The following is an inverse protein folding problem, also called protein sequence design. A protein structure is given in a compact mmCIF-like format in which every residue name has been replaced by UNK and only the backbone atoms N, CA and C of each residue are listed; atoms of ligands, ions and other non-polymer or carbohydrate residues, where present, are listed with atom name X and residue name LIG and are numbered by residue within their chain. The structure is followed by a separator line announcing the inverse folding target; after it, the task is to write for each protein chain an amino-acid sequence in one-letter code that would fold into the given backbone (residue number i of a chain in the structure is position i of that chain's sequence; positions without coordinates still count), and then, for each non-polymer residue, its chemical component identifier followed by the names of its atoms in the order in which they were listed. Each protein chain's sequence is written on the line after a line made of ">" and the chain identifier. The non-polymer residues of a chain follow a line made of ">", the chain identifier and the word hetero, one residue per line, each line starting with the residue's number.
data_IF_108982763919
#
_entry.id   IF_108982763919
#
_cell.length_a   1.000
_cell.length_b   1.000
_cell.length_c   1.000
_cell.angle_alpha   90.00
_cell.angle_beta   90.00
_cell.angle_gamma   90.00
#
_symmetry.space_group_name_H-M   'P 1'
#
loop_
_entity.id
_entity.type
_entity.pdbx_description
1 polymer ?
#
# COMPACT_ATOMS: atom_id res chain seq x y z
N UNK A 1 -5.54 -0.31 -24.21
CA UNK A 1 -3.71 -0.53 -25.37
C UNK A 1 -3.26 -0.03 -24.12
N UNK A 2 -1.77 -1.20 -24.46
CA UNK A 2 -0.91 -0.64 -24.25
C UNK A 2 0.14 -0.22 -24.76
N UNK A 3 0.50 0.91 -24.61
CA UNK A 3 1.44 2.16 -25.15
C UNK A 3 2.74 1.57 -24.73
N UNK A 4 3.74 1.42 -26.01
CA UNK A 4 4.92 1.65 -25.32
C UNK A 4 5.36 2.94 -25.68
N UNK A 5 6.30 3.14 -24.22
CA UNK A 5 7.02 4.91 -23.96
C UNK A 5 8.90 4.62 -23.92
N UNK A 6 9.29 5.67 -24.49
CA UNK A 6 10.35 5.41 -24.88
C UNK A 6 11.13 6.82 -24.60
N UNK A 7 12.28 6.83 -23.16
CA UNK A 7 13.02 7.70 -23.08
C UNK A 7 13.59 8.50 -24.01
N UNK A 8 13.21 9.85 -24.62
CA UNK A 8 13.89 10.32 -25.35
C UNK A 8 15.49 11.28 -24.79
N UNK A 9 14.38 11.94 -23.50
CA UNK A 9 15.76 12.64 -23.30
C UNK A 9 15.56 12.56 -21.47
N UNK A 10 16.04 13.08 -20.43
CA UNK A 10 16.19 13.03 -19.15
C UNK A 10 16.29 12.10 -18.35
N UNK A 11 15.58 12.02 -17.34
CA UNK A 11 14.97 10.39 -16.65
C UNK A 11 14.16 10.12 -16.55
N UNK A 12 13.68 8.67 -16.66
CA UNK A 12 12.35 8.19 -16.70
C UNK A 12 12.09 7.88 -15.31
N UNK A 13 12.20 8.27 -14.56
CA UNK A 13 11.78 8.58 -12.83
C UNK A 13 11.99 9.47 -12.01
N UNK A 14 11.33 10.35 -11.19
CA UNK A 14 11.16 11.20 -10.49
C UNK A 14 11.61 10.40 -9.10
N UNK A 15 12.21 11.21 -8.48
CA UNK A 15 12.48 10.93 -6.82
C UNK A 15 11.78 12.05 -6.03
N UNK A 16 10.80 11.28 -5.21
CA UNK A 16 10.25 12.08 -4.25
C UNK A 16 10.57 11.87 -2.60
N UNK A 17 10.88 12.91 -1.60
CA UNK A 17 10.53 12.17 -0.41
C UNK A 17 10.03 12.63 0.68
N UNK A 18 8.97 11.47 1.49
CA UNK A 18 8.12 11.68 1.85
C UNK A 18 8.48 10.83 3.41
N UNK A 19 8.16 12.02 4.66
CA UNK A 19 8.86 11.78 5.71
C UNK A 19 10.29 10.89 5.91
N UNK A 20 11.00 11.51 5.25
CA UNK A 20 12.44 10.94 4.90
C UNK A 20 12.58 9.90 4.61
N UNK A 21 11.47 9.49 3.57
CA UNK A 21 11.69 8.18 2.69
C UNK A 21 11.97 8.29 1.34
N UNK A 22 12.65 7.97 0.43
CA UNK A 22 12.96 8.28 -0.91
C UNK A 22 12.11 7.30 -1.79
N UNK A 23 11.16 7.68 -2.75
CA UNK A 23 10.31 6.96 -3.43
C UNK A 23 10.28 7.38 -4.81
N UNK A 24 10.87 6.17 -5.80
CA UNK A 24 11.34 6.54 -7.17
C UNK A 24 10.14 6.22 -8.14
N UNK A 25 9.29 7.28 -8.86
CA UNK A 25 7.93 6.84 -9.31
C UNK A 25 8.76 6.97 -10.89
N UNK A 26 8.26 6.17 -11.57
CA UNK A 26 7.86 5.33 -12.88
C UNK A 26 6.87 6.50 -13.50
N UNK A 27 6.41 6.66 -14.52
CA UNK A 27 5.93 7.05 -15.58
C UNK A 27 4.73 6.48 -15.29
N UNK A 28 4.65 5.12 -15.18
CA UNK A 28 3.37 4.24 -15.33
C UNK A 28 2.63 4.34 -14.07
N UNK A 29 3.32 4.54 -12.66
CA UNK A 29 2.93 4.40 -11.49
C UNK A 29 2.17 5.74 -11.04
N UNK A 30 1.25 5.38 -10.07
CA UNK A 30 0.55 6.48 -9.48
C UNK A 30 1.37 7.17 -8.16
N UNK A 31 1.56 8.18 -8.32
CA UNK A 31 1.65 8.88 -6.69
C UNK A 31 0.81 10.19 -6.41
N UNK A 32 0.90 10.50 -5.32
CA UNK A 32 0.07 11.93 -4.69
C UNK A 32 0.70 13.16 -5.05
N UNK A 33 0.24 14.08 -6.06
CA UNK A 33 0.75 15.30 -6.45
C UNK A 33 1.04 16.20 -5.90
N UNK A 34 0.55 16.43 -4.45
CA UNK A 34 0.85 17.31 -3.39
C UNK A 34 1.70 16.67 -2.49
N UNK A 35 3.18 16.81 -2.21
CA UNK A 35 4.10 15.72 -0.98
C UNK A 35 3.23 16.86 0.39
N UNK A 36 2.64 17.54 -0.09
CA UNK A 36 2.45 18.39 1.66
C UNK A 36 1.26 17.64 2.55
N UNK A 37 0.24 17.64 1.09
CA UNK A 37 -1.02 16.99 1.57
C UNK A 37 -0.86 15.71 1.85
N UNK A 38 -0.34 14.26 1.04
CA UNK A 38 0.28 13.26 1.40
C UNK A 38 1.04 12.98 2.26
N UNK A 39 1.95 13.83 2.76
CA UNK A 39 2.52 13.34 4.18
C UNK A 39 1.13 13.90 5.66
N UNK A 40 0.20 14.64 5.26
CA UNK A 40 -0.84 14.82 6.40
C UNK A 40 -1.89 13.62 6.11
N UNK A 41 -1.86 13.34 5.18
CA UNK A 41 -2.84 11.86 4.57
C UNK A 41 -1.77 10.55 5.76
N UNK A 42 -0.74 10.57 4.96
CA UNK A 42 -0.05 9.55 5.50
C UNK A 42 0.43 9.41 6.93
N UNK A 43 0.34 10.58 7.68
CA UNK A 43 0.73 10.96 9.16
C UNK A 43 -0.88 10.41 9.89
N UNK A 44 -2.00 10.78 9.22
CA UNK A 44 -3.52 10.13 9.83
C UNK A 44 -3.03 8.84 9.96
N UNK A 45 -3.02 8.07 8.19
CA UNK A 45 -2.95 6.84 8.30
C UNK A 45 -2.25 5.82 9.41
N UNK A 46 -0.85 6.45 8.98
CA UNK A 46 0.43 5.58 10.07
C UNK A 46 -0.72 6.45 11.67
N UNK A 47 -1.17 6.77 12.32
CA UNK A 47 -1.70 7.14 13.36
C UNK A 47 -3.02 6.29 13.94
N UNK A 48 -4.01 6.63 12.90
CA UNK A 48 -5.30 4.91 12.72
C UNK A 48 -4.41 3.62 12.48
N UNK A 49 -3.78 3.32 11.93
CA UNK A 49 -3.41 1.55 11.79
C UNK A 49 -2.04 1.09 12.97
N UNK A 50 -1.24 2.44 13.69
CA UNK A 50 -0.81 2.23 14.80
C UNK A 50 -1.11 2.27 15.85
N UNK A 51 -1.99 1.87 16.80
CA UNK A 51 -2.78 2.65 17.84
C UNK A 51 -1.91 1.88 19.01
N UNK A 52 -2.17 2.34 20.00
CA UNK A 52 -1.51 1.99 21.40
C UNK A 52 -1.62 0.09 21.79
N UNK A 53 -0.43 -0.52 21.67
CA UNK A 53 -0.62 -1.84 21.69
C UNK A 53 -0.42 -3.02 20.41
N UNK A 54 -0.23 -2.26 19.25
CA UNK A 54 -0.29 -2.56 17.84
C UNK A 54 1.18 -2.37 17.56
N UNK A 55 1.85 -3.04 16.35
CA UNK A 55 2.75 -2.78 15.96
C UNK A 55 4.34 -3.64 16.55
N UNK A 56 4.02 -4.75 17.08
CA UNK A 56 4.52 -5.80 17.68
C UNK A 56 5.05 -6.83 16.49
N UNK A 57 5.98 -7.20 17.01
CA UNK A 57 6.53 -8.38 15.87
C UNK A 57 6.16 -9.71 15.40
N UNK A 58 4.50 -10.06 16.40
CA UNK A 58 3.62 -10.64 15.59
C UNK A 58 2.24 -10.08 14.94
N UNK A 59 2.30 -9.14 14.90
CA UNK A 59 1.40 -8.27 14.43
C UNK A 59 1.61 -8.29 12.67
N UNK A 60 0.84 -8.74 12.00
CA UNK A 60 0.63 -8.65 10.47
C UNK A 60 0.00 -7.32 10.04
N UNK A 61 0.73 -6.49 8.91
CA UNK A 61 -0.20 -5.68 8.59
C UNK A 61 -0.63 -5.85 7.04
N UNK A 62 -1.60 -5.53 6.58
CA UNK A 62 -1.78 -6.00 5.22
C UNK A 62 -2.31 -4.38 4.60
N UNK A 63 -1.43 -4.00 3.41
CA UNK A 63 -2.18 -2.75 2.51
C UNK A 63 -1.89 -3.33 1.29
N UNK A 64 -3.53 -3.24 0.58
CA UNK A 64 -3.99 -3.80 -0.13
C UNK A 64 -4.24 -2.25 -1.17
N UNK A 65 -3.95 -2.39 -2.34
CA UNK A 65 -3.66 -1.02 -3.50
C UNK A 65 -2.64 -0.65 -3.30
N UNK A 66 -1.39 -1.35 -2.93
CA UNK A 66 -0.45 0.04 -2.10
C UNK A 66 0.31 0.57 -3.19
N UNK A 67 -0.02 0.04 -4.59
CA UNK A 67 0.87 1.31 -5.20
C UNK A 67 2.35 0.71 -5.58
N UNK A 68 2.96 2.01 -5.37
CA UNK A 68 4.55 2.07 -4.66
C UNK A 68 4.91 1.85 -3.54
N UNK A 69 3.97 1.45 -2.97
CA UNK A 69 4.34 0.97 -1.63
C UNK A 69 4.83 2.03 -0.31
N UNK A 70 3.66 3.35 -0.48
CA UNK A 70 4.35 4.51 0.37
C UNK A 70 3.68 4.01 1.52
N UNK A 71 2.78 3.84 1.96
CA UNK A 71 2.10 3.70 3.32
C UNK A 71 3.05 2.31 3.66
N UNK A 72 2.70 1.31 3.22
CA UNK A 72 3.61 0.42 3.45
C UNK A 72 5.15 0.79 3.98
N UNK A 73 5.69 1.28 3.82
CA UNK A 73 6.85 1.30 4.01
C UNK A 73 6.87 2.40 4.73
N UNK A 74 6.24 3.50 5.01
CA UNK A 74 5.61 4.89 6.46
C UNK A 74 5.44 3.71 7.40
N UNK A 75 4.72 2.52 7.09
CA UNK A 75 4.47 1.51 8.42
C UNK A 75 5.88 1.25 9.41
N UNK A 76 6.07 0.57 8.11
CA UNK A 76 7.70 -0.38 8.41
C UNK A 76 8.56 0.77 9.53
N UNK A 77 8.53 2.28 9.68
CA UNK A 77 8.97 3.07 10.36
C UNK A 77 8.17 2.62 12.10
N UNK A 78 7.23 2.38 11.53
CA UNK A 78 6.59 2.43 13.19
C UNK A 78 6.35 1.19 13.60
N UNK A 79 6.78 -0.26 12.66
CA UNK A 79 5.97 -1.65 13.05
C UNK A 79 6.73 -2.35 13.07
N UNK A 80 7.09 -3.66 13.83
CA UNK A 80 8.33 -4.54 14.10
C UNK A 80 7.75 -5.43 13.58
N UNK A 81 7.06 -5.55 12.75
CA UNK A 81 5.96 -7.30 12.65
C UNK A 81 5.75 -6.84 10.86
N UNK A 82 5.14 -7.81 10.45
CA UNK A 82 5.67 -8.19 8.48
C UNK A 82 4.45 -7.20 8.16
N UNK A 83 5.05 -6.67 7.12
CA UNK A 83 3.97 -5.77 6.09
C UNK A 83 3.79 -5.84 5.08
N UNK A 84 2.75 -6.37 4.56
CA UNK A 84 2.59 -6.69 3.15
C UNK A 84 1.69 -5.94 2.38
N UNK A 85 2.33 -5.60 1.42
CA UNK A 85 1.60 -4.78 0.33
C UNK A 85 1.44 -5.62 -1.18
N UNK A 86 -0.05 -5.21 -1.40
CA UNK A 86 -0.81 -5.91 -3.21
C UNK A 86 -1.02 -4.86 -3.74
N UNK A 87 -0.68 -4.91 -4.44
CA UNK A 87 -1.31 -4.08 -6.16
C UNK A 87 -1.28 -5.05 -7.39
N UNK A 88 -2.19 -4.79 -8.63
CA UNK A 88 -2.05 -5.01 -9.65
C UNK A 88 -1.18 -4.94 -10.42
N UNK A 89 -0.43 -3.37 -10.45
CA UNK A 89 0.13 -2.89 -11.29
C UNK A 89 2.24 -3.73 -10.65
N UNK A 90 2.07 -4.10 -11.63
CA UNK A 90 3.69 -5.13 -11.79
C UNK A 90 4.59 -3.80 -11.55
N UNK A 91 4.53 -3.02 -12.43
CA UNK A 91 5.86 -1.75 -12.32
C UNK A 91 6.07 -1.30 -11.04
N UNK A 92 4.62 -1.30 -10.55
CA UNK A 92 4.19 0.17 -9.47
C UNK A 92 5.10 -1.11 -8.32
N UNK A 93 4.79 -2.13 -8.02
CA UNK A 93 5.49 -3.42 -7.14
C UNK A 93 7.02 -3.31 -7.51
N UNK A 94 7.70 -3.35 -8.56
CA UNK A 94 8.92 -3.04 -8.52
C UNK A 94 9.48 -1.86 -8.14
N UNK A 95 8.87 -1.09 -8.21
CA UNK A 95 9.42 0.38 -7.70
C UNK A 95 9.21 0.20 -6.19
N UNK A 96 8.08 -0.06 -5.20
CA UNK A 96 8.02 -0.34 -4.14
C UNK A 96 9.00 -1.41 -3.64
N UNK A 97 9.51 -2.32 -4.67
CA UNK A 97 10.73 -3.32 -3.84
C UNK A 97 11.93 -2.33 -3.85
N UNK A 98 12.34 -1.40 -4.98
CA UNK A 98 13.73 -0.68 -5.16
C UNK A 98 13.70 0.06 -4.06
N UNK A 99 12.36 0.85 -3.85
CA UNK A 99 12.81 2.09 -2.77
C UNK A 99 12.61 1.34 -1.57
N UNK A 100 11.65 0.04 -1.14
CA UNK A 100 12.05 -0.37 0.59
C UNK A 100 13.49 -1.11 0.86
N UNK A 101 14.65 -1.01 -0.56
CA UNK A 101 15.53 -1.73 -0.14
C UNK A 101 16.70 -0.35 0.14
N UNK A 102 15.66 0.81 -0.40
CA UNK A 102 16.86 1.38 -0.18
C UNK A 102 16.56 2.71 1.05
N UNK A 103 15.43 2.16 1.43
CA UNK A 103 14.70 3.02 2.47
C UNK A 103 15.64 2.01 3.88
N UNK A 104 15.99 0.77 3.32
CA UNK A 104 16.12 -0.21 4.61
C UNK A 104 14.83 -0.69 5.20
N UNK A 105 13.40 -0.46 4.03
CA UNK A 105 12.20 -1.34 5.18
C UNK A 105 12.22 -2.72 4.64
N UNK A 106 13.56 -3.37 5.72
CA UNK A 106 13.30 -4.85 5.84
C UNK A 106 12.16 -5.75 6.21
N UNK A 107 11.20 -5.57 7.09
CA UNK A 107 10.01 -6.21 6.91
C UNK A 107 9.22 -6.01 6.19
N UNK A 108 8.65 -5.30 4.86
CA UNK A 108 8.05 -5.23 3.90
C UNK A 108 8.35 -6.24 2.79
N UNK A 109 6.86 -6.81 2.39
CA UNK A 109 6.91 -7.50 1.17
C UNK A 109 6.06 -7.33 -0.01
N UNK A 110 6.06 -7.17 -0.65
CA UNK A 110 5.19 -6.66 -2.14
C UNK A 110 4.77 -7.54 -3.29
N UNK A 111 3.61 -8.27 -3.68
CA UNK A 111 2.80 -8.87 -3.96
C UNK A 111 2.43 -7.89 -5.13
N UNK A 112 3.06 -8.23 -6.52
CA UNK A 112 2.33 -7.63 -7.94
C UNK A 112 0.99 -8.99 -8.41
N UNK A 113 -0.36 -8.85 -7.97
CA UNK A 113 -1.47 -9.61 -7.97
C UNK A 113 -2.86 -8.58 -7.96
N UNK A 114 -3.81 -9.27 -8.15
CA UNK A 114 -4.90 -8.88 -7.88
C UNK A 114 -5.48 -9.27 -6.65
N UNK A 115 -6.01 -8.52 -5.52
CA UNK A 115 -6.40 -8.36 -4.14
C UNK A 115 -7.39 -9.52 -4.37
N UNK A 116 -8.37 -9.62 -5.23
CA UNK A 116 -9.83 -10.71 -5.09
C UNK A 116 -8.53 -12.36 -5.33
N UNK A 117 -7.79 -12.33 -6.25
CA UNK A 117 -6.28 -13.57 -6.11
C UNK A 117 -5.87 -13.45 -5.02
N UNK A 118 -5.12 -12.68 -4.37
CA UNK A 118 -3.87 -12.86 -3.60
C UNK A 118 -4.80 -13.41 -1.91
N UNK A 119 -5.65 -13.06 -2.00
CA UNK A 119 -6.74 -13.14 -0.83
C UNK A 119 -7.17 -14.76 -0.68
N UNK A 120 -7.17 -15.13 -2.09
CA UNK A 120 -7.66 -16.68 -2.22
C UNK A 120 -6.06 -17.67 -1.94
N UNK A 121 -5.26 -17.25 -2.92
CA UNK A 121 -3.94 -17.90 -2.77
C UNK A 121 -3.34 -17.93 -1.94
N UNK A 122 -3.69 -17.27 -0.83
CA UNK A 122 -2.37 -16.71 0.24
C UNK A 122 -3.65 -17.28 1.56
N UNK A 123 -4.24 -18.18 2.10
CA UNK A 123 -5.41 -18.62 3.08
C UNK A 123 -4.74 -18.50 4.30
N UNK A 124 -3.36 -18.32 4.79
CA UNK A 124 -2.34 -18.28 5.51
C UNK A 124 -3.03 -17.25 6.20
N UNK A 125 -3.02 -16.09 6.01
CA UNK A 125 -3.32 -14.89 6.57
C UNK A 125 -5.24 -14.34 6.97
N UNK A 126 -5.47 -14.99 6.87
CA UNK A 126 -7.05 -15.83 7.21
C UNK A 126 -7.06 -15.11 9.15
N UNK A 127 -7.42 -14.48 9.63
CA UNK A 127 -7.34 -14.68 10.76
C UNK A 127 -5.94 -14.01 11.86
N UNK A 128 -4.89 -13.71 10.70
CA UNK A 128 -3.44 -13.69 11.32
C UNK A 128 -3.72 -11.99 11.24
N UNK A 129 -4.10 -11.21 9.97
CA UNK A 129 -4.31 -9.54 10.10
C UNK A 129 -4.64 -8.69 11.18
N UNK A 130 -3.45 -8.20 11.86
CA UNK A 130 -3.75 -7.19 13.05
C UNK A 130 -4.42 -5.66 12.65
N UNK A 131 -3.85 -5.41 11.37
CA UNK A 131 -4.26 -3.96 10.66
C UNK A 131 -4.44 -4.28 9.22
N UNK A 132 -5.32 -4.08 8.75
CA UNK A 132 -5.40 -3.93 7.27
C UNK A 132 -5.78 -2.32 6.71
N UNK A 133 -4.57 -2.18 5.72
CA UNK A 133 -4.95 -0.63 5.20
C UNK A 133 -5.31 -0.65 3.77
N UNK A 134 -6.50 0.13 3.29
CA UNK A 134 -6.72 0.00 1.68
C UNK A 134 -6.99 1.35 1.27
N UNK A 135 -6.03 1.64 0.49
CA UNK A 135 -6.37 2.45 -0.29
C UNK A 135 -6.61 2.83 -1.69
N UNK A 136 -8.24 2.30 -2.21
CA UNK A 136 -8.24 1.60 -3.56
C UNK A 136 -8.19 2.86 -4.58
N UNK A 137 -9.11 2.39 -5.84
CA UNK A 137 -9.65 3.32 -6.80
C UNK A 137 -10.59 4.21 -6.46
N UNK A 138 -11.18 5.27 -7.50
CA UNK A 138 -11.86 6.17 -7.48
C UNK A 138 -13.76 5.25 -7.12
N UNK A 139 -13.59 4.32 -8.27
CA UNK A 139 -14.64 3.21 -8.42
C UNK A 139 -14.65 2.19 -6.63
N UNK A 140 -13.60 2.14 -5.74
CA UNK A 140 -13.99 1.57 -4.55
C UNK A 140 -13.70 0.11 -5.19
N UNK A 141 -13.94 -0.91 -4.17
CA UNK A 141 -13.61 -2.18 -3.93
C UNK A 141 -14.89 -3.03 -4.49
N UNK A 142 -14.63 -4.47 -5.19
CA UNK A 142 -16.02 -5.17 -5.90
C UNK A 142 -16.73 -5.84 -4.80
N UNK A 143 -17.94 -5.68 -4.56
CA UNK A 143 -18.27 -6.37 -3.68
C UNK A 143 -17.95 -7.93 -3.69
N UNK A 144 -17.77 -8.36 -4.58
CA UNK A 144 -16.51 -9.50 -4.68
C UNK A 144 -15.42 -9.96 -3.69
N UNK A 145 -14.61 -8.72 -4.04
CA UNK A 145 -13.60 -8.51 -3.24
C UNK A 145 -13.66 -8.45 -1.80
N UNK A 146 -14.61 -7.14 -1.71
CA UNK A 146 -14.94 -6.55 -0.26
C UNK A 146 -15.42 -8.00 0.33
N UNK A 147 -16.28 -8.86 0.24
CA UNK A 147 -16.39 -10.25 0.98
C UNK A 147 -15.48 -10.94 1.22
N UNK A 148 -13.97 -10.67 0.66
CA UNK A 148 -13.02 -11.40 0.94
C UNK A 148 -12.51 -11.01 2.00
N UNK A 149 -12.17 -9.77 1.88
CA UNK A 149 -11.37 -8.70 2.97
C UNK A 149 -12.56 -8.79 4.15
N UNK A 150 -13.73 -8.96 4.25
CA UNK A 150 -14.08 -9.28 5.56
C UNK A 150 -14.13 -10.61 6.33
N UNK A 151 -13.71 -11.83 5.00
CA UNK A 151 -13.34 -13.11 5.82
C UNK A 151 -11.44 -13.24 6.28
N UNK A 152 -10.65 -12.05 5.94
CA UNK A 152 -9.57 -11.92 6.93
C UNK A 152 -9.74 -11.40 8.39
N UNK A 153 -10.99 -11.13 8.59
CA UNK A 153 -11.36 -10.83 10.30
C UNK A 153 -10.19 -9.71 10.78
N UNK A 154 -9.16 -9.33 10.33
CA UNK A 154 -8.57 -8.00 10.71
C UNK A 154 -9.06 -6.91 11.85
N UNK A 155 -8.62 -7.46 13.02
CA UNK A 155 -9.11 -6.36 14.05
C UNK A 155 -8.94 -4.85 13.57
N UNK A 156 -8.19 -4.29 13.13
CA UNK A 156 -8.50 -2.68 12.73
C UNK A 156 -8.55 -2.88 10.90
N UNK A 157 -9.22 -2.06 10.47
CA UNK A 157 -9.04 -1.92 9.28
C UNK A 157 -9.26 -0.02 9.00
N UNK A 158 -8.13 0.38 8.24
CA UNK A 158 -8.06 2.16 7.85
C UNK A 158 -8.30 1.92 6.36
N UNK A 159 -9.22 2.86 5.80
CA UNK A 159 -9.93 2.88 4.60
C UNK A 159 -9.85 3.95 4.11
N UNK A 160 -9.12 4.27 3.24
CA UNK A 160 -8.16 5.63 2.37
C UNK A 160 -9.44 5.97 1.20
N UNK A 161 -10.01 6.68 1.36
CA UNK A 161 -11.16 7.31 0.03
C UNK A 161 -10.63 8.60 -0.06
N UNK A 162 -10.55 8.93 -1.83
CA UNK A 162 -11.03 10.35 -2.15
C UNK A 162 -12.06 10.55 -2.85
N UNK A 163 -13.59 9.49 -2.43
CA UNK A 163 -14.44 9.71 -2.54
C UNK A 163 -15.43 8.94 -1.49
N UNK A 164 -16.27 9.98 -0.72
CA UNK A 164 -16.36 9.88 0.54
C UNK A 164 -17.83 8.93 0.32
N UNK A 165 -18.33 9.47 -1.34
CA UNK A 165 -19.93 8.41 -1.92
C UNK A 165 -19.96 7.24 -1.95
N UNK A 166 -18.45 6.85 -2.18
CA UNK A 166 -18.41 5.33 -2.50
C UNK A 166 -17.95 4.95 -1.41
N UNK A 167 -17.25 5.26 -0.32
CA UNK A 167 -17.02 4.82 1.30
C UNK A 167 -18.15 4.63 1.59
N UNK A 168 -19.03 5.42 1.34
CA UNK A 168 -20.29 5.09 2.46
C UNK A 168 -21.84 4.42 1.53
N UNK A 169 -21.29 3.57 0.70
CA UNK A 169 -22.38 2.55 -0.17
C UNK A 169 -21.84 0.85 0.16
#
# INVERSE_FOLDING_TARGET
>A
REGSSALIFGKDRITEVLHGLQFDISLSSFFQTNPLSAERLYSEVISMAIEKGMGGKDDVVLDLFCGTGTISQLLAQHHEGEIIGVDIVETAIEDARISAERNGTKNTTFYAADVGKFLLEYPQYEGCIRTLVMDPPRAGISPKTLRKVIRLQADRIVYVSCNPATQAR
#
